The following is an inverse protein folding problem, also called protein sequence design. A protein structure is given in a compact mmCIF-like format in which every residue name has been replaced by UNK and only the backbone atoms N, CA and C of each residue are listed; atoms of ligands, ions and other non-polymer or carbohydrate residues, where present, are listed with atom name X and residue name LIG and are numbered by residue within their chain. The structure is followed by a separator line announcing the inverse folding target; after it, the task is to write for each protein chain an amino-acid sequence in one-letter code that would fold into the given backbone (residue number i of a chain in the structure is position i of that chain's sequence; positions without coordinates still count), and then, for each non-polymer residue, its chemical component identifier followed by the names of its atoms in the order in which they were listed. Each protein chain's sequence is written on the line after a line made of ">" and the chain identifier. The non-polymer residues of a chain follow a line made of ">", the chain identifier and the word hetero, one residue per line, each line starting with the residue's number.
data_IF_673826598580
#
_entry.id   IF_673826598580
#
_cell.length_a   1.000
_cell.length_b   1.000
_cell.length_c   1.000
_cell.angle_alpha   90.00
_cell.angle_beta   90.00
_cell.angle_gamma   90.00
#
_symmetry.space_group_name_H-M   'P 1'
#
loop_
_entity.id
_entity.type
_entity.pdbx_description
1 polymer ?
#
# COMPACT_ATOMS: atom_id res chain seq x y z
N UNK A 1 -0.71 12.96 8.75
CA UNK A 1 -0.82 11.24 9.26
C UNK A 1 -1.63 10.44 8.20
N UNK A 2 -1.26 9.96 7.69
CA UNK A 2 -2.82 8.92 6.69
C UNK A 2 -3.18 7.85 7.63
N UNK A 3 -4.41 7.48 7.44
CA UNK A 3 -5.60 6.62 8.14
C UNK A 3 -5.30 5.25 7.04
N UNK A 4 -4.84 4.18 6.93
CA UNK A 4 -5.50 3.39 6.71
C UNK A 4 -5.91 1.93 7.21
N UNK A 5 -7.39 1.55 6.98
CA UNK A 5 -8.64 1.35 7.86
C UNK A 5 -8.70 1.55 9.21
N UNK A 6 -8.65 2.76 9.09
CA UNK A 6 -8.71 3.92 10.35
C UNK A 6 -7.48 3.77 11.23
N UNK A 7 -6.59 2.78 11.04
CA UNK A 7 -5.05 2.54 11.81
C UNK A 7 -4.23 4.34 10.63
N UNK A 8 -3.01 4.66 12.18
CA UNK A 8 -2.43 5.58 11.52
C UNK A 8 -1.57 4.94 10.78
N UNK A 9 -0.74 5.58 10.04
CA UNK A 9 0.00 5.38 8.87
C UNK A 9 1.05 6.27 8.78
N UNK A 10 2.55 5.89 9.15
CA UNK A 10 3.37 6.90 8.43
C UNK A 10 3.83 6.75 7.26
N UNK A 11 3.35 7.70 6.30
CA UNK A 11 3.45 7.24 4.67
C UNK A 11 4.41 8.55 3.76
N UNK A 12 5.34 8.75 3.62
CA UNK A 12 5.66 9.60 2.50
C UNK A 12 4.75 9.88 1.29
N UNK A 13 4.42 11.64 1.11
CA UNK A 13 3.85 11.88 0.07
C UNK A 13 4.97 12.27 -1.41
N UNK A 14 4.84 11.47 -2.42
CA UNK A 14 5.18 11.49 -3.30
C UNK A 14 4.85 11.77 -4.70
N UNK A 15 4.22 13.33 -4.78
CA UNK A 15 3.50 13.64 -6.25
C UNK A 15 4.53 13.42 -7.22
N UNK A 16 5.38 12.59 -7.54
CA UNK A 16 5.97 11.69 -8.76
C UNK A 16 5.58 10.34 -8.65
N UNK A 17 4.71 9.48 -7.80
CA UNK A 17 4.51 8.57 -7.63
C UNK A 17 3.13 8.18 -8.50
N UNK A 18 3.10 7.36 -9.43
CA UNK A 18 1.62 7.29 -9.97
C UNK A 18 1.09 6.08 -9.00
N UNK A 19 1.03 5.33 -8.20
CA UNK A 19 1.19 4.47 -7.58
C UNK A 19 1.71 4.63 -5.86
N UNK A 20 0.62 4.39 -5.12
CA UNK A 20 0.92 3.97 -3.54
C UNK A 20 1.40 3.27 -3.41
N UNK A 21 2.85 2.62 -2.85
CA UNK A 21 3.32 1.12 -2.49
C UNK A 21 3.74 1.34 -0.44
N UNK A 22 3.20 0.58 -0.48
CA UNK A 22 3.07 0.05 1.36
C UNK A 22 3.77 -1.82 1.60
N UNK A 23 4.76 -1.76 2.30
CA UNK A 23 5.61 -2.87 2.85
C UNK A 23 3.97 -3.78 3.38
N UNK A 24 4.29 -5.31 2.95
CA UNK A 24 3.52 -6.29 3.79
C UNK A 24 3.40 -6.30 5.29
N UNK A 25 4.35 -5.87 5.42
CA UNK A 25 4.64 -5.93 7.30
C UNK A 25 3.76 -4.82 7.74
N UNK A 26 3.56 -3.63 6.88
CA UNK A 26 2.74 -3.00 7.60
C UNK A 26 1.78 -2.69 7.37
N UNK A 27 1.00 -3.27 6.36
CA UNK A 27 -0.21 -3.97 6.16
C UNK A 27 -0.87 -4.96 6.82
N UNK A 28 -0.07 -6.25 7.08
CA UNK A 28 -0.07 -6.55 8.37
C UNK A 28 -0.81 -6.41 9.51
N UNK A 29 0.54 -5.25 9.94
CA UNK A 29 -0.01 -4.84 11.57
C UNK A 29 -1.02 -3.85 11.52
N UNK A 30 -1.47 -2.98 10.37
CA UNK A 30 -2.58 -2.00 10.37
C UNK A 30 -3.88 -2.98 10.05
N UNK A 31 -3.44 -3.81 9.75
CA UNK A 31 -5.09 -4.93 9.20
C UNK A 31 -4.89 -6.30 9.81
N UNK A 32 -4.38 -7.04 10.57
CA UNK A 32 -4.35 -8.49 11.17
C UNK A 32 -4.99 -9.62 10.19
N UNK A 33 -6.14 -8.93 10.09
CA UNK A 33 -6.90 -10.08 9.52
C UNK A 33 -6.79 -9.98 7.83
N UNK A 34 -6.05 -9.32 7.06
CA UNK A 34 -5.79 -9.12 5.88
C UNK A 34 -5.08 -10.26 5.48
N UNK A 35 -5.02 -11.03 4.73
CA UNK A 35 -4.05 -12.18 4.22
C UNK A 35 -3.66 -12.19 2.70
N UNK A 36 -2.89 -12.31 2.21
CA UNK A 36 -2.21 -12.66 1.14
C UNK A 36 -3.26 -13.10 -0.30
N UNK A 37 -4.01 -14.11 -0.11
CA UNK A 37 -4.90 -14.81 -0.69
C UNK A 37 -6.35 -13.71 -0.87
N UNK A 38 -5.99 -12.20 -0.30
CA UNK A 38 -7.18 -11.60 -0.38
C UNK A 38 -6.77 -10.46 -1.58
N UNK A 39 -5.67 -10.21 -2.30
CA UNK A 39 -4.45 -9.76 -2.22
C UNK A 39 -4.80 -10.10 -4.27
N UNK A 40 -5.40 -8.79 -5.46
CA UNK A 40 -5.56 -9.30 -6.83
C UNK A 40 -4.05 -9.48 -7.06
N UNK A 41 -4.20 -10.18 -7.82
CA UNK A 41 -3.12 -10.44 -8.88
C UNK A 41 -2.30 -9.07 -9.49
N UNK A 42 -1.16 -8.54 -9.42
CA UNK A 42 -0.70 -7.23 -10.25
C UNK A 42 0.14 -7.83 -11.48
N UNK A 43 -0.01 -6.92 -12.48
CA UNK A 43 1.45 -6.77 -14.00
C UNK A 43 1.83 -5.89 -13.91
N UNK A 44 2.38 -5.49 -12.18
CA UNK A 44 3.64 -4.09 -11.65
C UNK A 44 5.05 -5.46 -11.42
N UNK A 45 5.54 -4.65 -12.67
CA UNK A 45 6.87 -5.33 -12.22
C UNK A 45 7.80 -3.79 -11.65
N UNK A 46 8.06 -4.26 -10.12
CA UNK A 46 8.96 -3.26 -9.24
C UNK A 46 10.56 -3.80 -9.48
N UNK A 47 11.22 -2.26 -9.61
CA UNK A 47 12.37 -2.39 -9.71
C UNK A 47 13.26 -1.91 -8.86
N UNK A 48 14.64 -1.68 -7.75
CA UNK A 48 15.32 -1.23 -7.50
C UNK A 48 15.96 -0.55 -8.58
N UNK A 49 16.76 0.98 -8.18
CA UNK A 49 17.37 1.33 -9.31
C UNK A 49 19.04 1.06 -9.61
N UNK A 50 19.32 -0.43 -8.88
CA UNK A 50 20.14 -1.50 -9.11
C UNK A 50 19.71 -2.41 -10.61
N UNK A 51 18.52 -2.38 -10.70
CA UNK A 51 17.52 -2.91 -11.45
C UNK A 51 17.57 -4.25 -10.91
N UNK A 52 17.49 -4.48 -9.67
CA UNK A 52 17.29 -6.15 -8.58
C UNK A 52 15.26 -6.14 -8.64
N UNK A 53 14.77 -7.18 -8.80
CA UNK A 53 13.30 -7.20 -9.20
C UNK A 53 12.84 -7.19 -7.23
N UNK A 54 12.06 -5.90 -7.04
CA UNK A 54 11.51 -5.86 -5.84
C UNK A 54 10.06 -7.04 -6.08
N UNK A 55 10.01 -7.47 -5.36
CA UNK A 55 8.89 -8.68 -4.97
C UNK A 55 7.56 -8.13 -4.68
N UNK A 56 6.43 -7.85 -5.62
CA UNK A 56 5.13 -7.65 -5.36
C UNK A 56 4.49 -8.58 -5.02
N UNK A 57 3.81 -8.38 -3.39
CA UNK A 57 2.62 -9.09 -2.78
C UNK A 57 1.21 -9.55 -3.68
N UNK A 58 0.68 -8.38 -4.14
CA UNK A 58 -0.71 -8.01 -4.80
C UNK A 58 -0.79 -6.87 -4.96
N UNK A 59 -2.51 -6.52 -5.55
CA UNK A 59 -2.82 -5.15 -4.77
C UNK A 59 -3.89 -5.23 -4.19
N UNK A 60 -4.32 -4.32 -3.25
CA UNK A 60 -5.35 -4.23 -2.12
C UNK A 60 -6.11 -2.88 -2.50
N UNK A 61 -7.53 -3.03 -2.26
CA UNK A 61 -8.22 -2.12 -2.35
C UNK A 61 -8.60 -1.64 -0.50
N UNK A 62 -7.73 -0.52 -0.18
CA UNK A 62 -8.43 0.46 1.29
C UNK A 62 -8.70 0.96 1.77
N UNK A 63 -9.46 1.54 2.73
CA UNK A 63 -9.89 2.67 3.03
C UNK A 63 -8.91 3.74 3.72
N UNK A 64 -8.45 4.97 2.82
CA UNK A 64 -7.66 5.85 3.37
C UNK A 64 -8.45 7.17 3.66
N UNK A 65 -7.53 7.31 4.69
CA UNK A 65 -8.05 9.04 5.42
C UNK A 65 -6.87 10.10 5.21
N UNK A 66 -6.88 11.24 4.90
CA UNK A 66 -6.24 11.99 4.91
C UNK A 66 -6.59 13.21 5.06
N UNK A 67 -5.99 14.44 5.67
CA UNK A 67 -6.97 15.77 5.27
C UNK A 67 -7.81 16.27 4.85
N UNK A 68 -9.19 15.38 5.01
CA UNK A 68 -10.11 15.56 4.85
C UNK A 68 -10.59 14.72 3.94
N UNK A 69 -10.35 14.42 3.46
CA UNK A 69 -10.23 13.06 2.27
C UNK A 69 -10.57 11.90 3.01
N UNK A 70 -11.25 11.20 2.78
CA UNK A 70 -11.77 9.60 2.98
C UNK A 70 -12.48 9.07 2.07
N UNK A 71 -11.56 7.81 1.71
CA UNK A 71 -12.50 6.68 -0.13
C UNK A 71 -11.39 5.82 0.19
N UNK A 72 -11.81 5.15 -0.38
CA UNK A 72 -11.31 3.35 -0.78
C UNK A 72 -10.20 3.62 -2.28
N UNK A 73 -8.81 3.45 -1.74
CA UNK A 73 -7.62 3.29 -2.57
C UNK A 73 -7.34 2.02 -2.86
#
# INVERSE_FOLDING_TARGET
>A
MVLIEGAPCDMEIDTGSALSIVSWSTIKRLVPRVSKRQLDSHRVHLRDYQGNDIPVVGVGRFRIAFKGFSGLL
#
